data_IF_844259115415
#
_entry.id   IF_844259115415
#
_cell.length_a   1.000
_cell.length_b   1.000
_cell.length_c   1.000
_cell.angle_alpha   90.00
_cell.angle_beta   90.00
_cell.angle_gamma   90.00
#
_symmetry.space_group_name_H-M   'P 1'
#
loop_
_entity.id
_entity.type
_entity.pdbx_description
1 polymer ?
#
# COMPACT_ATOMS: atom_id res chain seq x y z
N UNK A 1 67.44 9.10 21.91
CA UNK A 1 66.76 9.04 23.25
C UNK A 1 65.23 8.71 22.67
N UNK A 2 64.35 7.74 23.31
CA UNK A 2 63.06 8.17 24.11
C UNK A 2 61.88 8.00 23.30
N UNK A 3 60.90 7.61 22.98
CA UNK A 3 60.30 6.53 24.10
C UNK A 3 58.81 6.01 22.84
N UNK A 4 58.58 4.90 23.53
CA UNK A 4 57.59 3.97 23.36
C UNK A 4 56.16 3.87 23.80
N UNK A 5 55.39 4.08 23.22
CA UNK A 5 54.17 2.91 23.28
C UNK A 5 53.34 3.43 25.31
N UNK A 6 51.93 3.72 25.24
CA UNK A 6 50.84 3.09 25.86
C UNK A 6 49.69 4.14 25.93
N UNK A 7 48.43 3.61 25.24
CA UNK A 7 47.26 4.24 26.29
C UNK A 7 46.77 2.93 26.51
N UNK A 8 46.16 2.99 27.97
CA UNK A 8 45.47 1.66 29.01
C UNK A 8 43.92 1.94 28.94
N UNK A 9 43.00 0.77 28.55
CA UNK A 9 42.10 1.40 29.77
C UNK A 9 41.53 0.78 30.86
N UNK A 10 40.56 1.81 31.29
CA UNK A 10 40.48 0.77 32.67
C UNK A 10 38.84 1.88 32.75
N UNK A 11 38.29 0.73 32.57
CA UNK A 11 36.28 1.00 32.70
C UNK A 11 35.63 -0.37 33.88
N UNK A 12 35.91 -0.32 34.93
CA UNK A 12 35.58 -1.53 35.20
C UNK A 12 34.45 -0.91 36.66
N UNK A 13 33.42 -1.13 37.01
CA UNK A 13 32.70 -1.19 38.28
C UNK A 13 31.12 -2.18 38.16
N UNK A 14 31.19 -2.79 39.51
CA UNK A 14 30.78 -4.14 39.23
C UNK A 14 29.27 -4.89 39.58
N UNK A 15 29.64 -6.08 39.46
CA UNK A 15 28.46 -6.77 39.66
C UNK A 15 28.26 -7.38 41.36
N UNK A 16 26.90 -6.96 42.12
CA UNK A 16 26.33 -7.64 42.75
C UNK A 16 24.85 -7.12 42.95
N UNK A 17 23.96 -8.00 43.49
CA UNK A 17 23.51 -8.87 44.39
C UNK A 17 23.13 -9.95 43.46
N UNK A 18 22.56 -11.17 44.50
CA UNK A 18 21.74 -12.44 43.86
C UNK A 18 21.55 -13.02 45.26
N UNK A 19 20.25 -13.78 45.70
CA UNK A 19 19.52 -14.07 46.63
C UNK A 19 18.65 -13.38 47.72
N UNK A 20 17.60 -13.76 47.95
CA UNK A 20 16.26 -14.56 48.56
C UNK A 20 14.78 -13.88 48.02
N UNK A 21 14.27 -15.14 48.46
CA UNK A 21 13.84 -16.08 48.99
C UNK A 21 11.92 -16.70 48.43
N UNK A 22 11.62 -17.98 48.93
CA UNK A 22 10.33 -17.90 49.12
C UNK A 22 9.95 -18.58 50.77
N UNK A 23 9.13 -18.06 51.19
CA UNK A 23 8.07 -19.16 51.48
C UNK A 23 6.60 -19.02 51.33
N UNK A 24 5.81 -19.78 50.91
CA UNK A 24 4.42 -19.53 51.64
C UNK A 24 3.37 -19.34 52.41
N UNK A 25 2.39 -18.58 52.24
CA UNK A 25 1.27 -18.55 53.08
C UNK A 25 -0.35 -18.62 52.44
N UNK A 26 -1.20 -19.58 53.62
CA UNK A 26 -2.12 -20.02 53.27
C UNK A 26 -3.76 -19.29 53.27
N UNK A 27 -4.67 -19.15 52.44
CA UNK A 27 -5.97 -18.53 52.77
C UNK A 27 -6.71 -18.33 51.77
N UNK A 28 -7.83 -19.38 51.92
CA UNK A 28 -9.20 -20.10 52.07
C UNK A 28 -9.81 -19.00 51.35
N UNK A 29 -11.03 -19.67 49.77
CA UNK A 29 -11.43 -19.66 49.19
C UNK A 29 -12.61 -18.41 49.77
N UNK A 30 -13.90 -17.75 49.10
CA UNK A 30 -15.11 -17.96 48.63
C UNK A 30 -15.68 -16.31 47.85
N UNK A 31 -16.50 -17.11 46.93
CA UNK A 31 -16.92 -16.34 45.69
C UNK A 31 -17.28 -16.86 44.80
N UNK A 32 -18.80 -17.04 44.79
CA UNK A 32 -19.59 -17.20 44.14
C UNK A 32 -20.00 -17.33 42.43
N UNK A 33 -19.52 -18.40 41.42
CA UNK A 33 -19.58 -17.73 39.76
C UNK A 33 -21.23 -18.44 39.58
N UNK A 34 -22.54 -17.98 39.18
CA UNK A 34 -23.51 -18.33 39.18
C UNK A 34 -23.03 -18.80 37.31
N UNK A 35 -24.04 -19.61 37.19
CA UNK A 35 -23.70 -20.35 35.67
C UNK A 35 -24.83 -19.47 34.65
N UNK A 36 -24.52 -18.60 33.78
CA UNK A 36 -25.22 -17.78 32.66
C UNK A 36 -25.66 -18.77 31.84
N UNK A 37 -26.93 -19.11 31.83
CA UNK A 37 -27.43 -20.39 30.47
C UNK A 37 -27.53 -20.15 29.78
N UNK A 38 -27.09 -21.10 28.57
CA UNK A 38 -27.74 -20.95 26.94
C UNK A 38 -28.63 -20.88 26.32
N UNK A 39 -28.73 -19.88 25.81
CA UNK A 39 -30.36 -20.43 24.97
C UNK A 39 -30.01 -19.83 23.69
N UNK A 40 -30.06 -20.26 22.00
CA UNK A 40 -29.94 -19.84 21.14
C UNK A 40 -31.08 -19.95 20.56
N UNK A 41 -32.07 -18.11 20.11
CA UNK A 41 -33.02 -18.26 19.56
C UNK A 41 -33.03 -18.97 18.59
N UNK A 42 -34.40 -19.26 18.14
CA UNK A 42 -34.64 -20.29 16.79
C UNK A 42 -34.53 -19.73 15.80
N UNK A 43 -33.92 -19.93 14.36
CA UNK A 43 -33.69 -19.55 13.46
C UNK A 43 -35.56 -19.82 12.53
N UNK A 44 -36.19 -19.14 11.84
CA UNK A 44 -37.39 -18.92 11.56
C UNK A 44 -36.63 -20.05 10.05
N UNK A 45 -37.43 -21.13 9.98
CA UNK A 45 -37.37 -22.43 8.63
C UNK A 45 -38.02 -21.28 7.38
N UNK A 46 -37.40 -21.22 6.76
CA UNK A 46 -37.71 -20.58 5.35
C UNK A 46 -38.27 -21.93 4.00
N UNK A 47 -39.53 -22.18 4.16
CA UNK A 47 -39.97 -23.61 3.45
C UNK A 47 -40.04 -22.87 2.01
N UNK A 48 -39.24 -23.77 0.99
CA UNK A 48 -38.69 -23.35 -0.40
C UNK A 48 -39.48 -24.98 -0.82
N UNK A 49 -40.79 -24.27 -1.61
CA UNK A 49 -42.01 -24.95 -2.01
C UNK A 49 -41.44 -24.70 -3.55
N UNK A 50 -42.09 -25.96 -4.35
CA UNK A 50 -40.92 -25.79 -5.66
C UNK A 50 -41.21 -25.60 -7.14
N UNK A 51 -40.23 -25.45 -7.77
CA UNK A 51 -40.07 -25.14 -9.47
C UNK A 51 -41.24 -25.78 -9.75
N UNK A 52 -42.42 -24.79 -11.02
CA UNK A 52 -42.76 -25.31 -11.71
C UNK A 52 -42.27 -24.28 -13.08
N UNK A 53 -42.39 -24.92 -14.79
CA UNK A 53 -41.90 -23.69 -15.51
C UNK A 53 -42.90 -23.35 -16.82
N UNK A 54 -43.43 -21.60 -16.56
CA UNK A 54 -43.67 -21.89 -18.03
C UNK A 54 -42.91 -21.24 -18.85
N UNK A 55 -42.67 -21.42 -20.17
CA UNK A 55 -42.28 -20.96 -21.31
C UNK A 55 -43.60 -20.27 -21.86
N UNK A 56 -43.04 -18.41 -22.40
CA UNK A 56 -43.13 -18.06 -23.65
C UNK A 56 -42.71 -18.33 -24.82
N UNK A 57 -42.80 -18.22 -26.01
CA UNK A 57 -42.40 -18.25 -27.59
C UNK A 57 -42.75 -16.90 -28.36
N UNK A 58 -41.98 -16.82 -29.33
CA UNK A 58 -41.53 -15.82 -29.34
C UNK A 58 -42.48 -14.67 -30.36
N UNK A 59 -41.93 -12.83 -30.23
CA UNK A 59 -42.42 -12.64 -31.38
C UNK A 59 -41.66 -11.47 -31.48
N UNK A 60 -41.02 -11.42 -32.65
CA UNK A 60 -40.21 -10.79 -33.49
C UNK A 60 -41.18 -9.16 -33.98
N UNK A 61 -40.22 -8.28 -33.70
CA UNK A 61 -40.21 -7.43 -34.52
C UNK A 61 -39.14 -6.08 -34.34
N UNK A 62 -38.47 -6.27 -35.61
CA UNK A 62 -37.34 -5.77 -36.31
C UNK A 62 -37.77 -4.18 -36.47
N UNK A 63 -36.66 -3.65 -37.00
CA UNK A 63 -36.54 -2.01 -36.74
C UNK A 63 -35.89 -1.14 -36.00
N UNK A 64 -34.57 -0.63 -36.04
CA UNK A 64 -34.26 0.27 -36.74
C UNK A 64 -33.01 0.35 -37.02
N UNK A 65 -32.14 0.53 -37.87
CA UNK A 65 -30.87 0.91 -38.03
C UNK A 65 -30.29 2.07 -37.12
N UNK A 66 -29.08 1.68 -36.78
CA UNK A 66 -28.61 3.18 -35.87
C UNK A 66 -27.21 2.72 -36.38
N UNK A 67 -26.12 4.16 -36.78
CA UNK A 67 -24.94 4.22 -37.66
C UNK A 67 -24.10 3.08 -36.21
N UNK A 68 -22.54 2.70 -36.60
CA UNK A 68 -21.69 2.80 -35.80
C UNK A 68 -21.30 4.04 -35.09
N UNK A 69 -21.63 4.10 -33.89
CA UNK A 69 -20.84 5.34 -33.16
C UNK A 69 -19.51 4.71 -33.16
N UNK A 70 -18.49 5.83 -33.90
CA UNK A 70 -17.27 5.90 -32.93
C UNK A 70 -17.39 5.99 -32.08
N UNK A 71 -16.25 5.21 -31.38
CA UNK A 71 -15.80 5.56 -29.63
C UNK A 71 -15.61 6.72 -29.50
N UNK A 72 -15.88 7.59 -28.71
CA UNK A 72 -15.46 8.80 -28.07
C UNK A 72 -14.53 8.57 -27.63
N UNK A 73 -12.93 9.63 -28.10
CA UNK A 73 -12.11 9.62 -27.51
C UNK A 73 -11.59 9.62 -25.81
N UNK A 74 -10.75 8.74 -25.64
CA UNK A 74 -10.08 8.08 -24.22
C UNK A 74 -9.93 9.91 -24.11
N UNK A 75 -10.24 10.21 -22.86
CA UNK A 75 -9.18 11.67 -22.01
C UNK A 75 -7.47 11.09 -22.18
N UNK A 76 -7.28 12.06 -23.30
CA UNK A 76 -5.58 11.95 -23.44
C UNK A 76 -4.66 12.26 -22.21
N UNK A 77 -4.57 11.52 -21.25
CA UNK A 77 -2.97 11.57 -20.59
C UNK A 77 -2.39 12.98 -20.93
N UNK A 78 -2.37 14.10 -20.66
CA UNK A 78 -1.32 15.04 -21.02
C UNK A 78 -0.30 15.04 -20.92
N UNK A 79 0.66 13.73 -20.17
CA UNK A 79 2.16 12.88 -19.99
C UNK A 79 2.32 11.84 -20.73
N UNK A 80 1.74 11.86 -21.30
CA UNK A 80 1.62 10.25 -22.30
C UNK A 80 2.65 10.77 -23.82
N UNK A 81 4.08 11.35 -23.73
CA UNK A 81 4.70 11.33 -24.71
C UNK A 81 5.81 9.58 -24.48
N UNK A 82 5.62 9.00 -25.63
CA UNK A 82 6.20 7.54 -25.84
C UNK A 82 7.68 7.61 -25.46
N UNK A 83 8.36 6.83 -24.43
CA UNK A 83 9.79 6.53 -24.90
C UNK A 83 10.30 7.68 -23.81
N UNK A 84 9.91 8.03 -22.29
CA UNK A 84 11.37 8.67 -21.52
C UNK A 84 10.78 7.60 -20.52
N UNK A 85 9.77 7.81 -19.20
CA UNK A 85 9.36 7.79 -17.92
C UNK A 85 7.88 7.77 -17.96
N UNK A 86 7.39 6.64 -18.27
CA UNK A 86 5.83 6.54 -17.90
C UNK A 86 6.08 5.89 -16.57
N UNK A 87 5.08 7.16 -15.57
CA UNK A 87 4.83 6.25 -14.42
C UNK A 87 3.50 5.92 -13.58
N UNK A 88 2.29 6.61 -14.66
CA UNK A 88 1.17 5.52 -14.46
C UNK A 88 1.08 4.23 -15.02
N UNK A 89 0.94 3.62 -14.35
CA UNK A 89 1.03 2.11 -14.85
C UNK A 89 -0.95 1.01 -14.46
N UNK A 90 -0.95 0.50 -15.07
CA UNK A 90 -2.70 0.03 -15.17
C UNK A 90 -3.22 -0.58 -14.02
N UNK A 91 -1.58 -1.55 -13.01
CA UNK A 91 -1.20 -1.84 -12.16
C UNK A 91 0.17 -2.15 -11.53
N UNK A 92 0.29 -2.26 -10.65
CA UNK A 92 1.95 -1.83 -10.18
C UNK A 92 1.92 -3.13 -9.75
N UNK A 93 2.53 -4.34 -10.29
CA UNK A 93 2.86 -5.76 -10.11
C UNK A 93 4.36 -5.81 -9.05
N UNK A 94 4.44 -6.65 -8.75
CA UNK A 94 5.16 -7.04 -7.86
C UNK A 94 6.94 -7.17 -9.15
N UNK A 95 7.46 -6.88 -8.77
CA UNK A 95 8.97 -7.19 -9.49
C UNK A 95 9.86 -7.72 -8.42
N UNK A 96 11.12 -8.37 -9.07
CA UNK A 96 11.99 -8.97 -8.72
C UNK A 96 13.29 -9.30 -9.90
N UNK A 97 14.45 -9.38 -9.44
CA UNK A 97 15.37 -9.68 -9.86
C UNK A 97 15.34 -10.78 -11.18
N UNK A 98 15.89 -9.54 -12.43
CA UNK A 98 16.04 -9.91 -13.59
C UNK A 98 14.45 -10.07 -14.15
N UNK A 99 13.48 -9.53 -13.56
CA UNK A 99 12.25 -8.70 -14.39
C UNK A 99 12.15 -8.16 -15.20
N UNK A 100 11.36 -7.73 -16.90
CA UNK A 100 11.91 -6.75 -17.47
C UNK A 100 10.40 -6.37 -17.87
N UNK A 101 10.63 -5.04 -18.45
CA UNK A 101 9.25 -4.67 -19.42
C UNK A 101 8.71 -3.12 -18.59
N UNK A 102 7.44 -2.57 -19.19
CA UNK A 102 7.52 -1.22 -18.79
C UNK A 102 7.17 -0.57 -17.41
N UNK A 103 6.77 -1.82 -16.66
CA UNK A 103 6.52 -1.61 -15.02
C UNK A 103 8.65 -1.68 -14.54
N UNK A 104 9.26 -2.25 -15.05
CA UNK A 104 10.58 -2.04 -14.60
C UNK A 104 11.04 -0.42 -15.24
N UNK A 105 10.73 -0.41 -16.45
CA UNK A 105 10.82 1.03 -16.64
C UNK A 105 10.45 2.35 -15.83
N UNK A 106 8.88 1.91 -15.31
CA UNK A 106 8.41 2.90 -14.24
C UNK A 106 9.36 2.87 -12.86
N UNK A 107 9.63 1.62 -12.24
CA UNK A 107 10.63 1.69 -11.57
C UNK A 107 11.79 2.37 -11.36
N UNK A 108 12.51 2.66 -12.25
CA UNK A 108 13.87 3.06 -12.50
C UNK A 108 13.39 4.56 -12.85
N UNK A 109 12.24 5.10 -13.18
CA UNK A 109 11.93 6.73 -13.13
C UNK A 109 11.65 6.71 -11.82
N UNK A 110 10.95 6.33 -11.00
CA UNK A 110 11.23 6.43 -9.72
C UNK A 110 12.14 6.73 -8.63
N UNK A 111 12.87 5.24 -8.76
CA UNK A 111 13.83 5.29 -8.03
C UNK A 111 15.01 6.45 -8.78
N UNK A 112 15.23 7.02 -9.98
CA UNK A 112 15.67 8.59 -10.52
C UNK A 112 14.93 9.60 -9.92
N UNK A 113 13.93 9.83 -9.69
CA UNK A 113 13.60 10.79 -9.47
C UNK A 113 13.36 10.84 -7.42
N UNK A 114 13.88 9.93 -6.91
CA UNK A 114 13.64 9.70 -5.60
C UNK A 114 15.45 10.09 -5.39
N UNK A 115 16.46 10.50 -6.35
CA UNK A 115 17.85 10.75 -6.00
C UNK A 115 18.56 9.41 -5.66
N UNK A 116 18.16 8.16 -5.99
CA UNK A 116 18.83 6.95 -5.66
C UNK A 116 19.69 6.46 -6.82
N UNK A 117 19.52 7.16 -7.60
CA UNK A 117 20.27 6.92 -8.82
C UNK A 117 21.63 7.32 -8.98
N UNK A 118 22.20 7.37 -10.26
CA UNK A 118 21.48 7.13 -11.78
C UNK A 118 21.46 5.30 -11.95
N UNK A 119 20.39 5.57 -12.57
CA UNK A 119 19.40 4.01 -12.87
C UNK A 119 19.62 4.44 -14.25
N UNK A 120 19.77 3.21 -15.29
CA UNK A 120 19.44 3.62 -16.99
C UNK A 120 18.00 3.23 -16.57
N UNK A 121 17.18 4.06 -17.35
CA UNK A 121 15.49 3.33 -17.62
C UNK A 121 15.58 2.09 -18.90
N UNK A 122 16.18 1.12 -19.07
CA UNK A 122 16.48 0.36 -20.09
C UNK A 122 15.12 -0.92 -20.31
N UNK A 123 14.58 -0.77 -18.69
CA UNK A 123 13.38 -1.76 -18.68
C UNK A 123 14.01 -3.38 -17.95
N UNK A 124 14.63 -3.37 -16.99
CA UNK A 124 15.65 -4.40 -17.24
C UNK A 124 16.00 -4.45 -15.67
N UNK A 125 15.66 -5.43 -14.65
CA UNK A 125 16.16 -5.39 -13.47
C UNK A 125 17.15 -5.52 -13.07
N UNK A 126 18.39 -5.10 -13.48
CA UNK A 126 19.80 -5.31 -13.84
C UNK A 126 20.50 -4.86 -12.22
N UNK A 127 21.73 -5.17 -12.44
CA UNK A 127 22.59 -4.42 -11.35
C UNK A 127 22.24 -3.07 -10.89
N UNK A 128 22.40 -2.22 -11.82
CA UNK A 128 22.26 -0.80 -11.34
C UNK A 128 21.02 -0.68 -10.21
N UNK A 129 19.82 -1.22 -11.25
CA UNK A 129 18.36 -1.22 -10.41
C UNK A 129 18.55 -1.68 -8.66
N UNK A 130 18.94 -2.79 -9.04
CA UNK A 130 19.47 -3.88 -7.72
C UNK A 130 20.00 -2.88 -6.41
N UNK A 131 21.30 -2.23 -6.76
CA UNK A 131 21.90 -1.40 -6.35
C UNK A 131 21.25 -0.24 -5.61
N UNK A 132 20.27 0.58 -6.24
CA UNK A 132 19.25 1.58 -6.09
C UNK A 132 18.37 1.06 -5.43
N UNK A 133 17.58 -0.27 -5.34
CA UNK A 133 16.76 -0.52 -4.59
C UNK A 133 17.37 -0.74 -3.34
N UNK A 134 18.75 -1.52 -3.01
CA UNK A 134 19.44 -1.75 -1.94
C UNK A 134 19.23 -0.49 -1.33
N UNK A 135 19.94 1.06 -2.00
CA UNK A 135 19.71 2.06 -0.99
C UNK A 135 18.67 2.66 -0.56
N UNK A 136 17.02 2.13 -1.18
CA UNK A 136 16.26 2.34 -0.68
C UNK A 136 15.75 2.07 0.33
N UNK A 137 15.60 0.08 0.89
CA UNK A 137 15.80 -0.66 1.42
C UNK A 137 16.92 0.08 2.61
N UNK A 138 17.99 0.49 2.67
CA UNK A 138 18.83 1.08 3.88
C UNK A 138 18.79 1.94 4.15
N UNK A 139 17.44 3.20 3.08
CA UNK A 139 16.93 4.15 4.16
C UNK A 139 15.87 4.21 5.17
N UNK A 140 15.61 2.92 4.88
CA UNK A 140 13.85 2.58 6.14
C UNK A 140 14.85 2.18 7.54
N UNK A 141 14.08 2.43 8.13
CA UNK A 141 14.14 1.75 10.22
C UNK A 141 14.15 -0.17 10.07
N UNK A 142 15.15 -0.61 9.62
CA UNK A 142 15.15 -2.28 9.84
C UNK A 142 15.17 -2.37 8.66
N UNK A 143 15.56 -3.70 8.60
CA UNK A 143 15.82 -5.32 7.36
C UNK A 143 14.45 -5.19 6.90
N UNK A 144 14.46 -5.20 5.43
CA UNK A 144 13.28 -5.26 4.43
C UNK A 144 13.17 -6.68 4.48
N UNK A 145 11.55 -6.83 4.82
CA UNK A 145 11.43 -8.13 4.94
C UNK A 145 11.61 -9.33 3.98
N UNK A 146 11.95 -8.93 2.44
CA UNK A 146 11.46 -9.27 1.35
C UNK A 146 12.92 -8.25 0.47
N UNK A 147 14.20 -8.53 0.58
CA UNK A 147 15.35 -8.01 0.19
C UNK A 147 15.40 -7.95 -1.31
N UNK A 148 15.49 -6.71 -2.43
CA UNK A 148 15.26 -6.80 -3.84
C UNK A 148 14.24 -7.03 -4.53
N UNK A 149 12.87 -7.64 -3.80
CA UNK A 149 11.96 -7.25 -4.20
C UNK A 149 10.66 -6.06 -3.97
N UNK A 150 10.11 -5.70 -5.14
CA UNK A 150 9.23 -4.19 -5.08
C UNK A 150 7.94 -4.96 -5.25
N UNK A 151 7.37 -4.75 -3.93
CA UNK A 151 5.47 -4.45 -3.53
C UNK A 151 5.25 -3.94 -3.63
N UNK A 152 3.89 -4.47 -3.04
CA UNK A 152 2.58 -3.13 -3.21
C UNK A 152 3.14 -2.10 -1.98
N UNK A 153 3.53 -2.31 -1.07
CA UNK A 153 4.08 -1.39 0.05
C UNK A 153 5.40 -0.58 -0.72
N UNK A 154 6.11 -1.30 -1.16
CA UNK A 154 7.50 -0.73 -1.75
C UNK A 154 7.37 0.10 -3.09
N UNK A 155 6.23 -0.47 -3.65
CA UNK A 155 5.69 0.72 -4.64
C UNK A 155 5.21 1.76 -4.20
N UNK A 156 3.61 2.12 -3.09
CA UNK A 156 3.90 2.87 -2.49
C UNK A 156 4.62 4.09 -1.62
N UNK A 157 5.67 3.48 -1.15
CA UNK A 157 6.74 4.22 -0.49
C UNK A 157 7.67 4.65 -1.47
N UNK A 158 7.95 4.34 -2.86
CA UNK A 158 8.62 5.17 -3.67
C UNK A 158 7.94 6.12 -4.66
N UNK A 159 6.23 5.68 -4.82
CA UNK A 159 5.72 6.69 -5.05
C UNK A 159 5.76 8.05 -4.56
N UNK A 160 4.97 7.47 -3.16
CA UNK A 160 4.74 8.70 -2.33
C UNK A 160 5.68 9.58 -1.81
N UNK A 161 6.99 8.93 -1.81
CA UNK A 161 8.76 10.38 -1.58
C UNK A 161 8.07 11.23 -2.54
N UNK A 162 7.25 11.57 -3.57
CA UNK A 162 7.47 12.49 -5.21
C UNK A 162 6.03 13.59 -3.84
N UNK A 163 5.09 13.40 -3.10
CA UNK A 163 4.07 13.88 -2.11
C UNK A 163 5.00 14.98 -1.60
N UNK A 164 4.00 16.21 -1.54
CA UNK A 164 4.35 17.19 -0.69
C UNK A 164 3.39 16.91 0.52
N UNK A 165 3.82 18.04 1.62
CA UNK A 165 3.45 17.75 3.01
C UNK A 165 1.66 18.69 3.14
N UNK A 166 1.50 18.86 2.04
CA UNK A 166 -0.18 19.57 1.69
C UNK A 166 -1.52 18.74 1.89
N UNK A 167 -2.30 19.12 2.73
CA UNK A 167 -3.59 18.00 2.25
C UNK A 167 -4.31 18.18 1.11
N UNK A 168 -4.56 17.38 1.21
CA UNK A 168 -5.23 16.86 -0.42
C UNK A 168 -6.68 16.04 -0.14
N UNK A 169 -7.76 17.03 -0.75
CA UNK A 169 -8.99 16.52 -0.43
C UNK A 169 -10.26 16.69 -1.67
N UNK A 170 -11.43 16.40 -1.53
CA UNK A 170 -12.02 16.89 -2.71
C UNK A 170 -12.10 18.32 -3.45
N UNK A 171 -11.53 18.22 -4.49
CA UNK A 171 -11.28 19.40 -5.22
C UNK A 171 -10.11 19.93 -5.27
N UNK A 172 -8.79 19.10 -4.92
CA UNK A 172 -7.61 19.30 -5.36
C UNK A 172 -7.37 18.61 -6.22
N UNK A 173 -6.18 19.12 -6.69
CA UNK A 173 -5.75 18.74 -8.55
C UNK A 173 -4.49 19.06 -8.57
N UNK A 174 -3.44 18.12 -9.66
CA UNK A 174 -2.20 18.27 -10.19
C UNK A 174 -1.49 17.44 -9.78
N UNK A 175 -0.01 17.57 -9.68
CA UNK A 175 0.69 16.38 -9.93
C UNK A 175 0.86 15.78 -8.47
N UNK A 176 0.50 16.42 -7.02
CA UNK A 176 0.51 16.14 -5.62
C UNK A 176 -0.75 14.93 -5.87
N UNK A 177 -1.79 14.97 -6.62
CA UNK A 177 -2.96 14.26 -6.70
C UNK A 177 -2.64 12.88 -7.77
N UNK A 178 -2.18 13.61 -8.85
CA UNK A 178 -1.67 12.44 -9.73
C UNK A 178 -1.01 11.48 -8.96
N UNK A 179 0.25 11.70 -8.09
CA UNK A 179 0.77 10.63 -7.31
C UNK A 179 0.21 10.18 -6.23
N UNK A 180 -0.74 10.51 -5.24
CA UNK A 180 -1.75 10.17 -4.59
C UNK A 180 -1.93 8.83 -5.05
N UNK A 181 -2.87 9.21 -6.86
CA UNK A 181 -4.14 8.30 -7.34
C UNK A 181 -2.76 7.41 -7.56
N UNK A 182 -1.64 6.79 -8.04
CA UNK A 182 -0.58 6.12 -8.42
C UNK A 182 -0.62 5.23 -7.28
N UNK A 183 -0.25 6.06 -5.76
CA UNK A 183 -0.08 5.61 -4.73
C UNK A 183 -1.38 4.77 -4.07
N UNK A 184 -2.07 5.19 -4.31
CA UNK A 184 -3.15 4.54 -4.00
C UNK A 184 -3.92 3.45 -4.95
N UNK A 185 -3.45 3.41 -6.05
CA UNK A 185 -3.14 2.28 -7.04
C UNK A 185 -2.59 0.75 -6.75
N UNK A 186 -1.06 1.46 -6.34
CA UNK A 186 0.11 0.56 -5.66
C UNK A 186 -0.63 -0.13 -4.89
N UNK A 187 -1.36 0.64 -3.54
CA UNK A 187 -1.78 -0.24 -2.47
C UNK A 187 -2.69 -1.02 -2.30
N UNK A 188 -3.12 -1.27 -4.08
CA UNK A 188 -4.61 -2.26 -4.02
C UNK A 188 -5.88 -1.38 -4.36
N UNK A 189 -5.87 -0.06 -4.66
CA UNK A 189 -7.15 0.56 -4.52
C UNK A 189 -7.36 0.65 -6.66
N UNK A 190 -8.41 0.84 -6.71
CA UNK A 190 -8.94 0.95 -7.99
C UNK A 190 -9.44 2.02 -8.16
N UNK A 191 -9.28 3.18 -9.16
CA UNK A 191 -9.37 4.24 -9.37
C UNK A 191 -8.90 4.86 -10.41
N UNK A 192 -8.85 6.08 -11.46
CA UNK A 192 -8.13 6.63 -12.62
C UNK A 192 -7.30 7.79 -12.31
N UNK A 193 -6.05 7.90 -12.59
CA UNK A 193 -5.39 8.84 -12.57
C UNK A 193 -5.14 9.73 -13.64
N UNK A 194 -6.20 10.70 -13.31
CA UNK A 194 -6.17 11.89 -14.39
C UNK A 194 -6.15 13.50 -13.13
N UNK A 195 -5.42 13.18 -12.14
CA UNK A 195 -5.12 14.55 -11.13
C UNK A 195 -6.03 15.43 -10.74
N UNK A 196 -7.61 14.54 -10.40
CA UNK A 196 -8.38 15.19 -9.56
C UNK A 196 -8.69 14.61 -8.75
N UNK A 197 -8.95 15.27 -7.63
CA UNK A 197 -9.27 14.53 -6.29
C UNK A 197 -11.24 14.30 -6.16
N UNK A 198 -11.46 13.32 -7.15
CA UNK A 198 -12.92 13.38 -6.99
C UNK A 198 -13.70 12.50 -6.18
N UNK A 199 -14.86 12.50 -6.54
CA UNK A 199 -15.48 10.79 -5.26
C UNK A 199 -14.64 9.67 -5.54
N UNK A 200 -14.62 9.32 -6.25
CA UNK A 200 -13.80 7.75 -5.88
C UNK A 200 -12.58 7.92 -5.81
N UNK A 201 -11.45 9.01 -6.13
CA UNK A 201 -10.71 9.06 -5.48
C UNK A 201 -10.35 9.39 -3.82
N UNK A 202 -11.97 9.95 -3.23
CA UNK A 202 -12.38 9.99 -1.48
C UNK A 202 -12.74 8.77 -1.10
N UNK A 203 -13.26 7.75 -1.86
CA UNK A 203 -13.56 6.63 -1.51
C UNK A 203 -12.56 5.48 -1.44
N UNK A 204 -11.32 5.86 -2.07
CA UNK A 204 -10.42 5.09 -2.09
C UNK A 204 -9.35 5.18 -0.67
N UNK A 205 -9.34 6.59 -0.99
CA UNK A 205 -8.39 7.12 0.56
C UNK A 205 -9.69 6.57 1.67
N UNK A 206 -10.67 6.98 1.80
CA UNK A 206 -11.44 6.07 2.61
C UNK A 206 -11.34 4.69 3.34
N UNK A 207 -11.09 3.84 2.14
CA UNK A 207 -10.87 2.60 2.41
C UNK A 207 -9.48 2.10 2.42
N UNK A 208 -8.38 3.26 2.12
CA UNK A 208 -6.84 2.78 2.70
C UNK A 208 -6.73 3.14 4.29
N UNK A 209 -7.49 4.76 4.90
CA UNK A 209 -7.57 5.23 6.01
C UNK A 209 -7.98 3.87 6.89
N UNK A 210 -9.69 3.50 6.55
CA UNK A 210 -10.14 1.89 7.18
C UNK A 210 -8.77 0.62 7.36
N UNK A 211 -8.03 0.35 6.05
CA UNK A 211 -7.27 -0.61 6.36
C UNK A 211 -6.53 -0.11 7.07
N UNK A 212 -5.46 0.83 7.56
CA UNK A 212 -4.49 1.34 8.16
C UNK A 212 -5.24 1.43 9.75
N UNK A 213 -6.53 1.67 9.98
CA UNK A 213 -6.73 2.01 11.56
C UNK A 213 -7.11 3.33 11.79
N UNK A 214 -6.52 4.33 10.65
CA UNK A 214 -6.90 5.38 11.08
C UNK A 214 -8.37 6.23 10.70
N UNK A 215 -8.45 7.60 10.84
CA UNK A 215 -9.85 8.42 10.80
C UNK A 215 -10.13 8.07 9.47
N UNK A 216 -11.21 8.33 9.00
CA UNK A 216 -11.56 7.78 7.71
C UNK A 216 -13.12 8.31 7.38
N UNK A 217 -12.25 10.15 7.01
CA UNK A 217 -12.57 11.14 6.80
C UNK A 217 -12.51 11.47 5.28
N UNK A 218 -11.96 10.61 4.39
CA UNK A 218 -11.58 10.69 3.13
C UNK A 218 -10.56 11.80 2.32
N UNK A 219 -9.77 12.49 3.56
CA UNK A 219 -9.07 13.74 3.55
C UNK A 219 -7.75 13.33 3.69
N UNK A 220 -6.63 13.39 2.75
CA UNK A 220 -5.03 13.52 2.67
C UNK A 220 -4.76 14.51 3.63
N UNK A 221 -4.77 14.29 4.91
CA UNK A 221 -3.98 15.08 5.97
C UNK A 221 -2.71 14.23 6.54
N UNK A 222 -1.64 14.84 7.44
CA UNK A 222 -0.12 14.24 8.41
C UNK A 222 -0.18 12.95 8.54
N UNK A 223 -1.67 12.34 9.04
CA UNK A 223 -1.41 10.87 9.04
C UNK A 223 -1.51 9.75 8.18
N UNK A 224 -2.65 10.26 6.99
CA UNK A 224 -2.73 9.52 6.11
C UNK A 224 -1.51 9.80 4.93
N UNK A 225 -0.91 10.81 4.68
CA UNK A 225 0.51 11.43 4.04
C UNK A 225 1.89 10.30 4.61
N UNK A 226 1.84 10.54 6.30
CA UNK A 226 2.96 9.38 6.83
C UNK A 226 2.84 7.93 6.23
N UNK A 227 1.23 7.42 6.59
CA UNK A 227 1.12 5.77 6.46
C UNK A 227 1.66 5.69 4.43
N UNK A 228 1.43 6.40 3.66
CA UNK A 228 1.54 6.85 2.35
C UNK A 228 3.36 6.53 2.17
N UNK A 229 3.62 7.58 2.73
CA UNK A 229 5.36 7.89 2.84
C UNK A 229 6.48 6.59 3.25
N UNK A 230 5.29 5.42 4.20
CA UNK A 230 5.74 4.75 4.89
C UNK A 230 5.48 3.06 3.98
N UNK A 231 4.63 3.07 3.28
CA UNK A 231 4.55 1.98 1.94
C UNK A 231 3.25 1.22 2.52
N UNK A 232 2.36 2.10 3.30
CA UNK A 232 0.99 1.43 3.78
C UNK A 232 0.22 0.94 2.83
N UNK A 233 -0.74 -0.24 3.09
CA UNK A 233 -1.68 -0.80 1.92
C UNK A 233 -3.14 -1.27 1.98
N UNK A 234 -4.16 -1.39 1.11
CA UNK A 234 -5.34 -1.46 1.46
C UNK A 234 -5.52 -2.57 1.53
N UNK A 235 -4.58 -3.79 1.93
CA UNK A 235 -4.54 -5.29 2.16
C UNK A 235 -3.51 -6.02 2.02
#
# INVERSE_FOLDING_TARGET
MLGLTLTACSGTTPQTTSAAESPSVTATATGAVDPVPSDPAPIPTVTADPLTPTKPTPSASATTSAAPTTPAPTPTDPGSVAGACERTLPAYPVLERGAKGPAVRALQCFLNDADYGPVVVDGVYGAQTRAAVKKVEASLEGPAPKPGRIDAGMWVLLISRSLGDGTLEVGSKGADVVTLQRALRAAGGTLTVDGDFGSETKKVVRRFQQANRVGDDGVVGDETLFLLKMGATIG
#
